data_IF_756137319086
#
_entry.id   IF_756137319086
#
_cell.length_a   1.000
_cell.length_b   1.000
_cell.length_c   1.000
_cell.angle_alpha   90.00
_cell.angle_beta   90.00
_cell.angle_gamma   90.00
#
_symmetry.space_group_name_H-M   'P 1'
#
loop_
_entity.id
_entity.type
_entity.pdbx_description
1 polymer ?
#
# COMPACT_ATOMS: atom_id res chain seq x y z
N UNK A 1 -44.02 -38.76 47.04
CA UNK A 1 -42.42 -39.05 45.71
C UNK A 1 -42.41 -37.68 44.89
N UNK A 2 -42.80 -36.35 44.99
CA UNK A 2 -42.58 -35.76 43.67
C UNK A 2 -41.52 -34.39 44.10
N UNK A 3 -41.32 -34.10 45.54
CA UNK A 3 -40.21 -33.30 46.08
C UNK A 3 -38.92 -33.49 45.72
N UNK A 4 -38.53 -34.92 45.37
CA UNK A 4 -37.09 -35.25 45.43
C UNK A 4 -36.86 -34.69 44.11
N UNK A 5 -38.03 -35.14 42.75
CA UNK A 5 -37.05 -34.37 41.48
C UNK A 5 -37.33 -33.56 41.03
N UNK A 6 -37.84 -32.63 41.56
CA UNK A 6 -37.58 -30.85 41.56
C UNK A 6 -36.42 -30.37 41.57
N UNK A 7 -35.92 -31.17 42.80
CA UNK A 7 -34.40 -30.81 43.21
C UNK A 7 -33.06 -31.45 42.02
N UNK A 8 -33.34 -32.16 41.48
CA UNK A 8 -32.21 -33.05 40.91
C UNK A 8 -32.49 -32.34 39.46
N UNK A 9 -33.68 -31.74 38.98
CA UNK A 9 -33.75 -31.42 37.24
C UNK A 9 -32.61 -29.53 37.83
N UNK A 10 -33.31 -28.73 39.06
CA UNK A 10 -32.43 -27.84 39.20
C UNK A 10 -31.51 -27.77 39.36
N UNK A 11 -30.68 -28.75 39.98
CA UNK A 11 -29.37 -29.51 39.83
C UNK A 11 -28.62 -29.37 38.30
N UNK A 12 -29.29 -30.55 37.82
CA UNK A 12 -29.27 -30.85 36.38
C UNK A 12 -28.98 -29.54 35.48
N UNK A 13 -29.94 -28.47 35.47
CA UNK A 13 -29.80 -27.07 34.92
C UNK A 13 -28.62 -26.30 35.12
N UNK A 14 -28.49 -26.07 36.78
CA UNK A 14 -27.17 -25.44 37.02
C UNK A 14 -26.22 -25.69 36.82
N UNK A 15 -25.63 -27.63 36.79
CA UNK A 15 -24.75 -28.08 36.43
C UNK A 15 -24.22 -27.73 34.53
N UNK A 16 -25.31 -27.57 33.83
CA UNK A 16 -25.37 -27.92 32.50
C UNK A 16 -25.00 -26.03 31.96
N UNK A 17 -25.57 -25.16 33.02
CA UNK A 17 -24.93 -23.52 32.49
C UNK A 17 -23.87 -23.47 32.87
N UNK A 18 -23.42 -24.08 34.24
CA UNK A 18 -21.59 -23.86 34.38
C UNK A 18 -20.98 -24.44 33.48
N UNK A 19 -21.24 -25.35 33.32
CA UNK A 19 -20.69 -26.32 32.10
C UNK A 19 -19.85 -25.82 30.77
N UNK A 20 -21.60 -25.11 30.36
CA UNK A 20 -21.73 -24.46 29.12
C UNK A 20 -20.92 -22.73 29.09
N UNK A 21 -21.19 -22.36 30.70
CA UNK A 21 -20.00 -21.02 30.85
C UNK A 21 -18.73 -21.39 30.62
N UNK A 22 -18.00 -22.36 31.56
CA UNK A 22 -16.77 -22.95 31.59
C UNK A 22 -16.22 -23.30 29.85
N UNK A 23 -17.08 -24.08 29.27
CA UNK A 23 -16.45 -25.00 27.93
C UNK A 23 -16.73 -23.27 27.23
N UNK A 24 -16.99 -22.16 27.13
CA UNK A 24 -17.22 -21.04 26.69
C UNK A 24 -15.80 -19.75 26.99
N UNK A 25 -15.51 -20.24 27.88
CA UNK A 25 -14.17 -19.82 28.47
C UNK A 25 -12.68 -20.89 28.47
N UNK A 26 -13.10 -21.97 27.42
CA UNK A 26 -11.74 -23.06 27.75
C UNK A 26 -11.40 -22.83 25.72
N UNK A 27 -12.19 -22.11 25.06
CA UNK A 27 -11.87 -22.22 23.73
C UNK A 27 -10.64 -21.56 23.39
N UNK A 28 -10.12 -22.26 22.75
CA UNK A 28 -8.48 -21.89 22.07
C UNK A 28 -9.41 -20.37 21.10
N UNK A 29 -8.89 -19.00 21.14
CA UNK A 29 -9.40 -18.11 20.56
C UNK A 29 -9.07 -18.33 18.81
N UNK A 30 -9.97 -18.01 17.88
CA UNK A 30 -9.89 -17.89 16.60
C UNK A 30 -8.55 -17.42 15.94
N UNK A 31 -8.33 -17.78 15.38
CA UNK A 31 -7.12 -17.04 14.50
C UNK A 31 -7.49 -14.99 13.98
N UNK A 32 -8.66 -15.12 14.06
CA UNK A 32 -9.37 -13.51 13.76
C UNK A 32 -9.13 -12.96 15.22
N UNK A 33 -9.33 -13.92 16.41
CA UNK A 33 -9.74 -13.14 17.76
C UNK A 33 -7.90 -13.11 17.97
N UNK A 34 -7.22 -13.67 17.91
CA UNK A 34 -5.80 -13.74 18.47
C UNK A 34 -5.10 -12.45 17.44
N UNK A 35 -5.47 -12.57 15.86
CA UNK A 35 -5.06 -11.40 15.27
C UNK A 35 -5.34 -9.64 15.56
N UNK A 36 -7.07 -9.87 16.16
CA UNK A 36 -7.23 -8.76 16.88
C UNK A 36 -6.92 -8.18 18.15
N UNK A 37 -6.57 -8.93 18.92
CA UNK A 37 -6.13 -8.92 20.40
C UNK A 37 -4.51 -8.35 19.85
N UNK A 38 -3.91 -8.65 19.36
CA UNK A 38 -2.82 -7.85 18.17
C UNK A 38 -2.77 -6.44 17.67
N UNK A 39 -4.28 -6.09 18.00
CA UNK A 39 -4.65 -4.55 17.25
C UNK A 39 -5.20 -4.56 15.99
N UNK A 40 -5.16 -5.62 14.97
CA UNK A 40 -5.50 -5.84 13.59
C UNK A 40 -6.87 -5.28 13.79
N UNK A 41 -7.10 -4.20 12.82
CA UNK A 41 -8.11 -3.32 12.22
C UNK A 41 -8.59 -4.45 11.38
N UNK A 42 -10.31 -4.03 10.76
CA UNK A 42 -11.04 -4.51 9.59
C UNK A 42 -10.74 -6.01 9.20
N UNK A 43 -10.88 -7.28 9.67
CA UNK A 43 -10.68 -8.72 9.29
C UNK A 43 -12.01 -9.14 8.93
N UNK A 44 -11.73 -10.00 7.92
CA UNK A 44 -12.84 -10.12 7.22
C UNK A 44 -12.40 -11.71 6.81
N UNK A 45 -13.83 -12.74 7.49
CA UNK A 45 -14.14 -13.97 7.24
C UNK A 45 -14.69 -14.55 5.71
N UNK A 46 -14.62 -15.61 4.83
CA UNK A 46 -15.21 -16.09 4.33
C UNK A 46 -15.12 -17.83 4.69
N UNK A 47 -16.74 -18.27 5.12
CA UNK A 47 -16.48 -19.68 5.30
C UNK A 47 -15.75 -20.29 6.66
N UNK A 48 -15.33 -19.26 7.30
CA UNK A 48 -14.67 -19.58 8.37
C UNK A 48 -13.14 -19.29 8.13
N UNK A 49 -12.74 -19.09 6.89
CA UNK A 49 -11.25 -18.64 6.50
C UNK A 49 -11.08 -17.00 6.41
N UNK A 50 -9.38 -16.47 6.85
CA UNK A 50 -9.18 -15.39 6.54
C UNK A 50 -9.18 -14.72 4.92
N UNK A 51 -9.74 -13.71 4.82
CA UNK A 51 -9.86 -13.17 3.35
C UNK A 51 -9.21 -11.79 3.02
N UNK A 52 -9.08 -11.12 4.27
CA UNK A 52 -8.77 -10.02 4.18
C UNK A 52 -8.68 -9.68 6.04
N UNK A 53 -7.19 -9.02 6.01
CA UNK A 53 -6.36 -8.90 7.27
C UNK A 53 -5.76 -7.68 6.83
N UNK A 54 -6.14 -6.94 7.97
CA UNK A 54 -5.40 -5.52 7.87
C UNK A 54 -4.75 -5.23 9.34
N UNK A 55 -3.57 -5.52 9.45
CA UNK A 55 -2.61 -5.18 10.96
C UNK A 55 -1.72 -4.24 10.62
N UNK A 56 -2.15 -3.14 9.87
CA UNK A 56 -0.88 -1.70 10.17
C UNK A 56 -1.31 -1.21 11.28
N UNK A 57 -0.37 -0.70 11.95
CA UNK A 57 -0.25 -0.51 13.07
C UNK A 57 -0.01 -1.29 14.08
N UNK A 58 -0.19 -2.01 13.98
CA UNK A 58 -0.23 -3.58 15.13
C UNK A 58 0.53 -3.83 15.51
N UNK A 59 0.59 -4.79 16.85
CA UNK A 59 1.53 -5.51 17.61
C UNK A 59 2.17 -6.45 16.76
N UNK A 60 1.57 -6.65 15.64
CA UNK A 60 1.77 -8.06 14.72
C UNK A 60 3.69 -8.06 14.84
N UNK A 61 4.12 -9.36 14.33
CA UNK A 61 5.29 -9.41 14.38
C UNK A 61 6.03 -10.88 13.83
N UNK A 62 7.29 -10.69 13.57
CA UNK A 62 7.27 -12.78 13.13
C UNK A 62 6.88 -13.64 13.86
N UNK A 63 6.97 -12.99 15.25
CA UNK A 63 6.61 -14.25 16.43
C UNK A 63 4.77 -14.93 16.20
N UNK A 64 4.32 -13.54 15.45
CA UNK A 64 2.50 -13.96 15.42
C UNK A 64 2.58 -14.25 13.99
N UNK A 65 3.55 -14.55 12.75
CA UNK A 65 3.21 -15.17 11.43
C UNK A 65 2.86 -16.31 11.17
N UNK A 66 2.69 -17.19 12.17
CA UNK A 66 1.81 -18.16 12.26
C UNK A 66 0.30 -18.26 11.86
N UNK A 67 -0.04 -17.13 12.40
CA UNK A 67 -1.75 -16.86 12.88
C UNK A 67 -2.16 -16.39 10.91
N UNK A 68 -1.26 -16.25 10.12
CA UNK A 68 -1.49 -16.11 8.79
C UNK A 68 -0.77 -17.10 7.37
N UNK A 69 0.25 -18.08 8.37
CA UNK A 69 0.98 -18.66 7.06
C UNK A 69 0.83 -20.08 5.96
N UNK A 70 -0.51 -20.27 6.38
CA UNK A 70 -1.72 -21.30 5.65
C UNK A 70 -2.99 -20.62 4.92
N UNK A 71 -2.62 -19.63 5.63
CA UNK A 71 -4.20 -18.68 5.15
C UNK A 71 -4.82 -18.45 3.69
N UNK A 72 -4.41 -19.53 2.94
CA UNK A 72 -4.39 -19.46 1.45
C UNK A 72 -5.41 -18.50 0.84
N UNK A 73 -6.76 -18.35 2.01
CA UNK A 73 -7.56 -17.37 0.90
C UNK A 73 -7.47 -16.08 1.25
N UNK A 74 -6.37 -15.32 2.03
CA UNK A 74 -6.21 -13.97 2.16
C UNK A 74 -5.99 -13.52 0.50
N UNK A 75 -6.54 -12.22 0.00
CA UNK A 75 -7.04 -12.08 -1.11
C UNK A 75 -6.15 -10.07 -0.72
N UNK A 76 -6.13 -9.88 0.68
CA UNK A 76 -5.60 -8.43 1.41
C UNK A 76 -5.12 -8.94 2.39
N UNK A 77 -3.96 -8.41 2.20
CA UNK A 77 -2.90 -8.34 3.74
C UNK A 77 -2.12 -7.15 3.82
N UNK A 78 -2.35 -6.39 4.78
CA UNK A 78 -1.63 -5.11 5.31
C UNK A 78 -0.68 -5.65 6.30
N UNK A 79 0.84 -5.20 6.10
CA UNK A 79 1.03 -5.75 8.19
C UNK A 79 2.36 -4.12 8.07
N UNK A 80 1.94 -3.43 7.53
CA UNK A 80 2.47 -1.92 7.47
C UNK A 80 3.11 -1.27 8.53
N UNK A 81 3.70 -1.02 9.09
CA UNK A 81 4.52 -0.21 10.21
C UNK A 81 3.88 -1.19 11.38
N UNK A 82 4.61 -2.09 10.95
CA UNK A 82 4.80 -3.39 11.99
C UNK A 82 6.25 -3.74 12.33
N UNK A 83 6.41 -4.49 13.69
CA UNK A 83 8.06 -5.29 13.68
C UNK A 83 7.95 -6.53 12.61
N UNK A 84 7.22 -6.53 11.67
CA UNK A 84 7.54 -7.49 10.52
C UNK A 84 9.20 -7.24 9.73
N UNK A 85 9.88 -8.41 10.06
CA UNK A 85 11.14 -8.67 8.63
C UNK A 85 10.80 -9.75 7.83
N UNK A 86 11.95 -10.00 7.10
CA UNK A 86 11.90 -10.90 5.95
C UNK A 86 11.66 -12.27 6.32
N UNK A 87 11.61 -12.63 7.54
CA UNK A 87 10.76 -14.00 8.10
C UNK A 87 9.32 -13.96 8.13
N UNK A 88 8.56 -12.70 8.41
CA UNK A 88 6.89 -12.51 7.83
C UNK A 88 7.09 -12.50 6.61
N UNK A 89 7.73 -12.23 5.65
CA UNK A 89 7.56 -11.79 4.38
C UNK A 89 7.34 -13.46 3.21
N UNK A 90 9.02 -14.53 4.02
CA UNK A 90 9.00 -15.29 3.59
C UNK A 90 7.66 -16.29 4.07
N UNK A 91 6.74 -15.82 5.10
CA UNK A 91 5.77 -16.80 5.09
C UNK A 91 4.60 -16.48 3.86
N UNK A 92 4.23 -15.28 4.27
CA UNK A 92 3.47 -14.29 3.14
C UNK A 92 3.70 -14.64 1.82
N UNK A 93 5.05 -14.94 1.42
CA UNK A 93 5.03 -15.24 0.01
C UNK A 93 4.33 -16.90 -0.29
N UNK A 94 4.30 -17.85 -0.03
CA UNK A 94 3.48 -18.57 0.36
C UNK A 94 1.82 -18.33 -0.47
N UNK A 95 1.25 -17.60 0.04
CA UNK A 95 0.20 -16.78 -0.44
C UNK A 95 -0.42 -16.45 -1.95
N UNK A 96 -0.16 -17.40 -2.31
CA UNK A 96 -0.23 -17.35 -3.85
C UNK A 96 -1.19 -16.26 -4.37
N UNK A 97 -2.44 -16.13 -3.99
CA UNK A 97 -3.74 -15.70 -4.34
C UNK A 97 -3.90 -13.91 -3.84
N UNK A 98 -2.72 -13.48 -3.53
CA UNK A 98 -2.49 -12.63 -3.06
C UNK A 98 -2.46 -11.44 -4.28
N UNK A 99 -3.99 -10.17 -3.86
CA UNK A 99 -4.02 -9.02 -4.69
C UNK A 99 -3.45 -7.90 -4.09
N UNK A 100 -3.67 -7.43 -2.89
CA UNK A 100 -2.88 -6.37 -2.36
C UNK A 100 -2.48 -6.77 -0.77
N UNK A 101 -0.96 -6.30 -1.48
CA UNK A 101 0.10 -6.91 -0.15
C UNK A 101 0.44 -4.93 0.12
N UNK A 102 0.54 -4.34 1.58
CA UNK A 102 0.95 -3.58 1.83
C UNK A 102 2.18 -3.68 3.05
N UNK A 103 3.53 -3.57 2.82
CA UNK A 103 4.56 -3.97 3.73
C UNK A 103 5.72 -2.61 4.16
N UNK A 104 4.13 -1.50 4.25
CA UNK A 104 5.21 0.03 4.10
C UNK A 104 5.45 0.31 5.75
N UNK A 105 7.02 0.70 5.77
CA UNK A 105 7.66 1.17 6.97
C UNK A 105 7.91 -0.40 8.03
N UNK A 106 7.90 -1.38 7.23
CA UNK A 106 8.48 -2.50 8.00
C UNK A 106 10.02 -3.18 7.83
N UNK A 107 10.66 -3.93 8.78
CA UNK A 107 12.17 -4.05 7.89
C UNK A 107 12.74 -5.10 7.54
N UNK A 108 11.93 -5.14 6.12
CA UNK A 108 11.40 -6.19 5.33
C UNK A 108 13.24 -5.46 4.36
N UNK A 109 14.01 -6.05 3.65
CA UNK A 109 14.37 -5.68 2.74
C UNK A 109 15.08 -6.74 1.72
N UNK A 110 16.11 -6.69 0.49
CA UNK A 110 16.21 -7.48 -0.33
C UNK A 110 16.47 -9.30 -0.33
N UNK A 111 16.72 -9.48 0.99
CA UNK A 111 16.78 -10.93 1.20
C UNK A 111 15.48 -11.62 1.07
N UNK A 112 14.23 -11.05 1.37
CA UNK A 112 13.20 -12.00 1.04
C UNK A 112 12.47 -11.45 0.00
N UNK A 113 12.13 -9.80 -0.06
CA UNK A 113 11.74 -9.09 -1.26
C UNK A 113 11.85 -9.58 -2.71
N UNK A 114 13.15 -10.02 -2.95
CA UNK A 114 13.30 -10.99 -4.36
C UNK A 114 12.27 -12.09 -4.74
N UNK A 115 11.79 -12.82 -3.42
CA UNK A 115 10.29 -13.26 -3.64
C UNK A 115 9.13 -12.83 -4.05
N UNK A 116 8.82 -11.97 -3.57
CA UNK A 116 7.64 -10.40 -4.05
C UNK A 116 7.25 -11.38 -5.51
N UNK A 117 8.10 -11.41 -6.58
CA UNK A 117 8.30 -11.39 -7.73
C UNK A 117 7.15 -12.82 -8.04
N UNK A 118 7.35 -13.47 -7.01
CA UNK A 118 6.58 -15.20 -6.90
C UNK A 118 5.25 -14.92 -7.06
N UNK A 119 4.71 -13.68 -6.58
CA UNK A 119 2.83 -13.60 -6.32
C UNK A 119 2.43 -12.86 -7.36
N UNK A 120 2.08 -14.32 -8.40
CA UNK A 120 1.63 -13.53 -9.59
C UNK A 120 0.29 -12.74 -9.97
N UNK A 121 -0.43 -12.72 -8.87
CA UNK A 121 -1.47 -12.10 -8.89
C UNK A 121 -2.02 -10.71 -8.02
N UNK A 122 -0.38 -10.00 -7.98
CA UNK A 122 -0.34 -8.99 -7.27
C UNK A 122 -1.10 -8.07 -8.06
N UNK A 123 -2.14 -6.87 -7.87
CA UNK A 123 -2.70 -5.94 -8.52
C UNK A 123 -1.91 -4.57 -7.68
N UNK A 124 -1.87 -4.71 -5.72
CA UNK A 124 -1.38 -3.91 -5.69
C UNK A 124 -0.28 -3.91 -4.55
N UNK A 125 1.19 -3.73 -4.83
CA UNK A 125 2.23 -3.46 -3.72
C UNK A 125 2.42 -2.54 -3.44
N UNK A 126 2.50 -2.64 -1.71
CA UNK A 126 3.22 -1.25 -1.61
C UNK A 126 4.66 -1.76 -0.15
N UNK A 127 5.36 -0.56 -0.56
CA UNK A 127 7.04 -1.49 0.12
C UNK A 127 7.54 0.10 0.67
N UNK A 128 6.91 1.46 0.86
CA UNK A 128 7.28 2.54 1.10
C UNK A 128 8.26 2.42 2.53
N UNK A 129 9.78 3.09 2.43
CA UNK A 129 9.78 3.14 3.74
C UNK A 129 10.54 1.78 4.51
N UNK A 130 10.91 0.32 3.19
CA UNK A 130 11.32 0.01 3.53
C UNK A 130 12.91 -0.66 3.22
N UNK A 131 13.86 -1.77 3.40
CA UNK A 131 14.84 -1.27 3.03
C UNK A 131 15.66 -2.35 1.94
N UNK A 132 14.03 -2.18 0.72
CA UNK A 132 14.47 -2.95 -0.28
C UNK A 132 15.57 -1.81 -1.63
N UNK A 133 15.96 -2.44 -1.80
CA UNK A 133 17.05 -1.99 -3.47
C UNK A 133 16.38 -2.33 -4.70
N UNK A 134 17.30 -2.14 -5.38
CA UNK A 134 17.09 -2.12 -6.78
C UNK A 134 17.30 -4.15 -7.28
N UNK A 135 17.63 -4.55 -6.36
CA UNK A 135 18.07 -5.54 -6.03
C UNK A 135 16.92 -6.95 -6.02
N UNK A 136 15.85 -6.30 -5.21
CA UNK A 136 14.15 -6.73 -5.68
C UNK A 136 13.77 -6.49 -6.39
N UNK A 137 13.79 -5.99 -7.82
CA UNK A 137 12.74 -5.50 -8.73
C UNK A 137 13.34 -6.06 -9.92
N UNK A 138 14.89 -6.37 -10.06
CA UNK A 138 15.48 -6.70 -11.27
C UNK A 138 14.87 -7.77 -11.99
N UNK A 139 14.20 -8.86 -11.45
CA UNK A 139 13.69 -9.68 -12.13
C UNK A 139 11.72 -9.75 -11.82
N UNK A 140 11.44 -8.30 -11.74
CA UNK A 140 10.14 -8.48 -11.37
C UNK A 140 9.56 -8.46 -13.23
N UNK A 141 8.37 -9.28 -13.05
CA UNK A 141 8.05 -9.67 -14.15
C UNK A 141 5.76 -10.09 -13.80
N UNK A 142 5.50 -9.33 -12.76
CA UNK A 142 3.96 -9.30 -12.74
C UNK A 142 3.46 -8.97 -13.77
N UNK A 143 2.09 -10.33 -14.21
CA UNK A 143 1.45 -9.59 -15.52
C UNK A 143 0.26 -8.94 -15.22
N UNK A 144 -0.09 -8.76 -13.80
CA UNK A 144 -1.38 -8.50 -13.40
C UNK A 144 -0.91 -7.09 -11.95
N UNK A 145 0.44 -6.32 -11.99
CA UNK A 145 0.10 -5.31 -10.98
C UNK A 145 -0.02 -4.05 -11.68
N UNK A 146 -1.34 -3.20 -11.15
CA UNK A 146 -1.96 -2.32 -11.34
C UNK A 146 -1.14 -1.04 -10.45
N UNK A 147 -0.85 -1.13 -9.26
CA UNK A 147 -0.42 -0.44 -8.36
C UNK A 147 1.33 -0.46 -7.99
N UNK A 148 2.17 -0.20 -7.84
CA UNK A 148 3.77 -0.49 -7.20
C UNK A 148 3.65 1.04 -6.50
N UNK A 149 4.03 0.86 -5.28
CA UNK A 149 4.37 1.67 -4.22
C UNK A 149 5.29 1.77 -4.07
N UNK A 150 6.66 2.60 -4.05
CA UNK A 150 8.07 2.29 -3.41
C UNK A 150 8.52 3.22 -2.91
N UNK A 151 8.26 5.02 -2.21
CA UNK A 151 8.72 5.63 -1.88
C UNK A 151 9.50 5.62 -0.97
N UNK A 152 10.23 6.44 -0.51
CA UNK A 152 11.02 6.40 0.53
C UNK A 152 12.00 5.15 0.41
N UNK A 153 12.42 4.77 -0.49
CA UNK A 153 13.30 3.48 -0.70
C UNK A 153 14.67 3.95 -1.44
N UNK A 154 15.54 2.92 -0.94
CA UNK A 154 17.03 3.40 -2.25
C UNK A 154 16.98 3.21 -3.59
N UNK A 155 15.86 3.21 -4.19
CA UNK A 155 15.55 3.12 -5.14
C UNK A 155 16.25 3.45 -6.25
N UNK A 156 17.12 3.30 -7.30
CA UNK A 156 16.94 4.23 -8.34
C UNK A 156 17.04 3.97 -9.77
N UNK A 157 17.63 4.62 -10.69
CA UNK A 157 17.28 4.64 -12.61
C UNK A 157 16.96 2.78 -12.68
N UNK A 158 17.91 1.95 -12.44
CA UNK A 158 18.31 0.94 -12.44
C UNK A 158 16.89 -0.01 -12.37
N UNK A 159 16.15 0.40 -11.19
CA UNK A 159 14.63 -0.65 -10.72
C UNK A 159 14.12 -0.07 -12.17
N UNK A 160 13.49 1.04 -12.55
CA UNK A 160 12.96 2.05 -13.57
C UNK A 160 13.10 1.17 -14.71
N UNK A 161 14.05 0.97 -15.35
CA UNK A 161 14.18 0.15 -16.02
C UNK A 161 13.89 -1.16 -16.42
N UNK A 162 13.73 -2.15 -14.82
CA UNK A 162 13.24 -3.22 -14.97
C UNK A 162 11.73 -3.05 -14.90
N UNK A 163 11.09 -1.57 -14.34
CA UNK A 163 9.47 -2.06 -14.88
C UNK A 163 8.99 -1.52 -15.60
N UNK A 164 9.56 -1.32 -16.77
CA UNK A 164 9.20 -0.89 -18.10
C UNK A 164 9.01 -1.67 -19.22
N UNK A 165 8.70 -2.63 -18.06
CA UNK A 165 8.34 -4.45 -18.72
C UNK A 165 6.98 -4.68 -18.38
N UNK A 166 6.62 -3.51 -17.27
CA UNK A 166 5.36 -3.85 -16.50
C UNK A 166 4.08 -3.13 -17.41
N UNK A 167 3.63 -3.52 -18.13
CA UNK A 167 2.69 -2.99 -19.27
C UNK A 167 0.88 -2.82 -18.54
N UNK A 168 0.50 -3.38 -17.62
CA UNK A 168 -0.44 -2.97 -16.77
C UNK A 168 -0.35 -2.07 -15.93
N UNK A 169 0.55 -1.24 -15.13
CA UNK A 169 1.03 -0.46 -13.98
C UNK A 169 -0.05 0.75 -14.55
N UNK A 170 -0.22 1.28 -13.76
CA UNK A 170 -1.84 2.36 -14.23
C UNK A 170 -1.09 3.85 -12.92
N UNK A 171 -0.51 3.18 -11.82
CA UNK A 171 -0.19 3.98 -10.47
C UNK A 171 1.12 3.37 -10.11
N UNK A 172 2.26 4.13 -10.08
CA UNK A 172 3.42 4.30 -9.67
C UNK A 172 4.52 5.78 -8.78
N UNK A 173 4.15 5.09 -7.52
CA UNK A 173 4.64 5.77 -6.78
C UNK A 173 6.15 6.09 -6.58
N UNK A 174 7.18 6.63 -7.36
CA UNK A 174 8.62 6.75 -6.92
C UNK A 174 9.38 7.84 -5.70
N UNK A 175 8.36 8.29 -4.89
CA UNK A 175 8.55 9.65 -4.43
C UNK A 175 9.71 9.16 -3.36
N UNK A 176 10.53 10.48 -2.80
CA UNK A 176 11.86 9.72 -1.83
C UNK A 176 13.21 9.28 -2.28
N UNK A 177 12.88 8.83 -3.72
CA UNK A 177 13.80 7.95 -4.21
C UNK A 177 14.83 8.58 -5.10
N UNK A 178 15.99 7.79 -5.12
CA UNK A 178 17.06 8.52 -6.20
C UNK A 178 17.42 8.62 -6.88
N UNK A 179 16.04 8.37 -8.07
CA UNK A 179 15.99 8.42 -9.27
C UNK A 179 16.43 9.48 -10.06
N UNK A 180 16.82 10.14 -11.13
CA UNK A 180 17.12 10.83 -12.72
C UNK A 180 16.49 10.85 -13.22
N UNK A 181 16.92 11.93 -14.23
CA UNK A 181 16.66 11.90 -15.90
C UNK A 181 16.74 10.86 -16.49
N UNK A 182 17.62 9.68 -16.15
CA UNK A 182 18.35 8.79 -17.05
C UNK A 182 17.21 7.71 -16.89
N UNK A 183 16.46 7.79 -15.81
CA UNK A 183 15.20 6.54 -15.82
C UNK A 183 13.99 7.15 -17.30
N UNK A 184 13.78 8.60 -17.45
CA UNK A 184 12.87 9.10 -17.73
C UNK A 184 12.68 7.97 -19.40
N UNK A 185 13.41 7.81 -20.05
CA UNK A 185 12.94 6.45 -21.24
C UNK A 185 12.62 4.92 -20.94
N UNK A 186 12.41 5.01 -19.83
CA UNK A 186 11.98 3.83 -19.12
C UNK A 186 10.76 3.97 -18.80
N UNK A 187 10.69 5.33 -18.24
CA UNK A 187 9.12 5.78 -17.53
C UNK A 187 8.07 5.92 -18.67
N UNK A 188 8.36 6.36 -20.07
CA UNK A 188 7.72 6.67 -21.03
C UNK A 188 7.35 5.48 -21.76
N UNK A 189 7.76 4.05 -21.64
CA UNK A 189 7.46 2.99 -22.40
C UNK A 189 6.74 2.47 -21.11
N UNK A 190 6.27 2.86 -20.26
CA UNK A 190 5.19 2.11 -19.73
C UNK A 190 3.79 3.41 -19.56
N UNK A 191 3.41 2.81 -21.35
CA UNK A 191 2.25 3.70 -21.83
C UNK A 191 0.74 3.49 -21.22
N UNK A 192 0.41 2.75 -20.28
CA UNK A 192 -0.37 2.80 -19.21
C UNK A 192 -0.73 3.16 -18.15
N UNK A 193 0.52 4.21 -17.55
CA UNK A 193 0.52 5.36 -16.75
C UNK A 193 -0.71 6.22 -16.81
N UNK A 194 -1.25 6.11 -15.47
CA UNK A 194 -2.44 7.50 -14.54
C UNK A 194 -2.24 8.20 -14.03
N UNK A 195 -1.39 7.59 -13.03
CA UNK A 195 -0.56 8.53 -11.98
C UNK A 195 0.35 8.22 -11.63
N UNK A 196 1.56 9.08 -11.78
CA UNK A 196 2.77 8.66 -11.30
C UNK A 196 3.27 10.17 -10.47
N UNK A 197 3.75 9.68 -9.56
CA UNK A 197 4.94 10.53 -8.46
C UNK A 197 6.25 10.43 -8.29
N UNK A 198 6.67 11.63 -8.78
CA UNK A 198 7.90 11.73 -8.88
C UNK A 198 8.35 12.45 -7.73
N UNK A 199 7.63 13.05 -6.82
CA UNK A 199 8.06 14.03 -5.29
C UNK A 199 9.56 13.43 -4.79
N UNK A 200 10.33 14.68 -4.37
CA UNK A 200 11.48 14.68 -3.48
C UNK A 200 12.21 13.49 -4.25
N UNK A 201 12.53 13.76 -5.78
CA UNK A 201 13.60 13.37 -6.83
C UNK A 201 14.47 14.12 -7.41
N UNK A 202 15.64 13.80 -7.88
CA UNK A 202 16.38 14.61 -8.93
C UNK A 202 16.15 14.98 -10.17
N UNK A 203 14.38 14.73 -10.68
CA UNK A 203 13.58 15.18 -11.92
C UNK A 203 14.06 16.34 -12.43
N UNK A 204 14.74 16.74 -13.15
CA UNK A 204 14.47 18.34 -13.98
C UNK A 204 13.42 18.68 -15.04
N UNK A 205 13.86 19.65 -15.38
CA UNK A 205 12.37 20.14 -16.36
C UNK A 205 13.04 19.48 -17.53
N UNK A 206 13.82 19.03 -18.17
CA UNK A 206 14.37 18.44 -19.16
C UNK A 206 13.91 16.99 -19.17
N UNK A 207 14.09 16.11 -17.89
CA UNK A 207 13.00 14.99 -17.73
C UNK A 207 11.37 15.11 -17.79
N UNK A 208 11.07 16.03 -16.74
CA UNK A 208 10.14 16.17 -16.89
C UNK A 208 8.97 16.94 -18.30
N UNK A 209 9.83 17.55 -19.26
CA UNK A 209 9.00 17.55 -20.78
C UNK A 209 9.18 16.40 -21.69
N UNK A 210 9.74 15.65 -20.93
CA UNK A 210 10.06 13.88 -21.78
C UNK A 210 8.40 13.60 -21.24
N UNK A 211 8.12 13.50 -20.35
CA UNK A 211 6.61 12.75 -19.52
C UNK A 211 5.64 13.47 -20.83
N UNK A 212 5.96 14.27 -21.12
CA UNK A 212 4.17 14.73 -22.02
C UNK A 212 3.99 13.65 -23.30
N UNK A 213 4.71 12.71 -23.59
CA UNK A 213 4.51 11.61 -24.66
C UNK A 213 3.63 10.44 -23.75
N UNK A 214 3.07 10.88 -22.78
CA UNK A 214 2.23 9.40 -21.79
C UNK A 214 0.82 10.32 -21.67
N UNK A 215 0.16 9.96 -23.02
CA UNK A 215 -1.41 10.62 -22.86
C UNK A 215 -2.11 10.25 -22.15
N UNK A 216 -2.16 8.64 -21.57
CA UNK A 216 -3.18 8.40 -20.20
C UNK A 216 -2.49 9.27 -19.53
N UNK A 217 -1.84 9.75 -18.87
CA UNK A 217 -1.02 10.59 -18.03
C UNK A 217 -2.50 11.65 -16.93
N UNK A 218 -2.92 11.23 -15.94
CA UNK A 218 -3.73 11.88 -15.67
C UNK A 218 -3.31 12.76 -14.31
N UNK A 219 -2.37 12.19 -13.22
CA UNK A 219 -2.13 12.74 -12.71
C UNK A 219 -0.12 12.78 -12.10
N UNK A 220 0.21 14.14 -12.03
CA UNK A 220 1.42 13.76 -11.66
C UNK A 220 2.11 14.78 -10.74
N UNK A 221 2.87 14.18 -9.52
CA UNK A 221 3.61 14.94 -8.62
C UNK A 221 4.79 14.63 -9.12
N UNK A 222 5.19 16.12 -8.55
CA UNK A 222 7.16 16.80 -8.17
C UNK A 222 6.97 17.69 -7.64
N UNK A 223 6.61 17.92 -6.66
CA UNK A 223 6.46 18.50 -5.15
C UNK A 223 8.18 18.09 -5.18
N UNK A 224 9.14 19.36 -4.36
CA UNK A 224 10.39 18.67 -3.72
C UNK A 224 11.57 18.54 -5.21
N UNK A 225 11.19 18.20 -6.18
CA UNK A 225 12.10 18.47 -7.94
C UNK A 225 12.83 19.56 -7.81
N UNK A 226 13.72 19.47 -9.19
CA UNK A 226 14.25 20.66 -9.71
C UNK A 226 13.40 21.41 -10.78
N UNK A 227 12.34 20.66 -10.97
CA UNK A 227 11.47 21.25 -11.93
C UNK A 227 10.85 22.35 -11.54
N UNK A 228 10.54 23.31 -12.29
CA UNK A 228 10.36 24.82 -12.12
C UNK A 228 8.65 25.22 -12.56
N UNK A 229 8.40 26.32 -12.00
CA UNK A 229 6.88 26.48 -12.22
C UNK A 229 6.61 26.94 -13.51
N UNK A 230 7.64 27.53 -14.41
CA UNK A 230 7.82 27.62 -16.07
C UNK A 230 7.47 26.32 -16.70
N UNK A 231 8.10 25.06 -16.34
CA UNK A 231 8.04 24.01 -16.96
C UNK A 231 6.85 23.32 -16.64
N UNK A 232 6.26 23.28 -15.46
CA UNK A 232 4.94 22.82 -14.83
C UNK A 232 3.71 24.05 -16.25
N UNK A 233 4.18 24.90 -16.14
CA UNK A 233 2.96 26.37 -16.92
C UNK A 233 3.09 25.33 -18.55
N UNK A 234 4.67 25.18 -19.22
CA UNK A 234 4.64 24.99 -20.38
C UNK A 234 3.72 23.53 -20.87
N UNK A 235 4.11 22.78 -19.68
CA UNK A 235 3.78 21.00 -19.77
C UNK A 235 1.68 21.40 -19.54
N UNK A 236 0.97 22.36 -18.98
CA UNK A 236 -0.24 22.51 -18.66
C UNK A 236 -0.76 23.42 -20.17
N UNK A 237 -0.03 23.63 -20.37
CA UNK A 237 -0.63 24.77 -21.88
C UNK A 237 -1.33 23.52 -22.74
N UNK A 238 0.17 22.33 -23.25
CA UNK A 238 0.11 21.14 -24.07
C UNK A 238 -0.93 20.23 -23.43
N UNK A 239 -0.72 20.06 -21.86
CA UNK A 239 -1.59 19.10 -21.62
C UNK A 239 -2.80 19.54 -20.27
N UNK A 240 -3.55 20.08 -20.64
CA UNK A 240 -4.34 21.34 -19.71
C UNK A 240 -5.28 20.03 -18.84
N UNK A 241 -5.54 18.67 -19.66
CA UNK A 241 -6.38 17.47 -18.59
C UNK A 241 -5.34 16.86 -17.63
N UNK A 242 -4.14 17.40 -17.72
CA UNK A 242 -3.32 16.13 -16.59
C UNK A 242 -2.92 17.46 -15.19
N UNK A 243 -3.29 16.61 -14.36
CA UNK A 243 -3.12 17.37 -13.28
C UNK A 243 -1.88 17.33 -12.57
N UNK A 244 -1.20 18.32 -12.28
CA UNK A 244 -0.03 18.81 -12.25
C UNK A 244 0.34 19.28 -10.88
N UNK A 245 1.06 18.40 -9.89
CA UNK A 245 1.27 19.08 -8.23
C UNK A 245 2.88 18.90 -8.07
N UNK A 246 3.50 20.26 -8.06
CA UNK A 246 4.27 20.63 -7.97
C UNK A 246 4.73 21.61 -6.81
N UNK A 247 6.27 21.63 -6.86
CA UNK A 247 6.65 23.53 -5.74
C UNK A 247 5.22 24.26 -5.93
N UNK A 248 4.97 24.56 -5.08
CA UNK A 248 3.96 25.54 -4.35
C UNK A 248 4.64 27.23 -4.09
N UNK A 249 4.15 27.94 -5.43
CA UNK A 249 4.56 29.20 -4.78
C UNK A 249 5.10 29.91 -3.84
N UNK A 250 6.42 30.15 -2.69
CA UNK A 250 6.35 31.01 -1.94
C UNK A 250 5.58 32.20 -1.90
N UNK A 251 4.55 32.10 -1.10
CA UNK A 251 3.43 33.78 -0.98
C UNK A 251 3.11 33.98 -1.94
N UNK A 252 1.40 33.40 -1.97
CA UNK A 252 0.70 34.42 -2.47
C UNK A 252 0.06 35.24 -1.29
N UNK A 253 0.69 35.74 -0.34
CA UNK A 253 0.03 36.49 1.19
C UNK A 253 0.20 37.91 0.52
N UNK A 254 0.21 38.25 -0.83
CA UNK A 254 0.17 39.40 -1.12
C UNK A 254 -1.12 39.79 -2.08
N UNK A 255 -2.03 39.70 -2.26
CA UNK A 255 -3.17 40.67 -2.76
C UNK A 255 -4.50 40.19 -2.81
N UNK A 256 -5.27 40.03 -2.04
CA UNK A 256 -6.87 39.80 -1.68
C UNK A 256 -7.01 41.81 -1.49
N UNK A 257 -7.15 42.35 -2.65
CA UNK A 257 -7.76 43.52 -3.42
C UNK A 257 -8.16 43.61 -4.73
N UNK A 258 -9.60 42.66 -4.70
CA UNK A 258 -10.37 43.29 -5.80
C UNK A 258 -11.02 44.09 -5.94
N UNK A 259 -10.79 45.39 -6.33
CA UNK A 259 -11.76 46.96 -6.27
C UNK A 259 -13.33 45.85 -6.17
N UNK A 260 -14.02 46.10 -5.35
CA UNK A 260 -15.70 45.92 -4.86
C UNK A 260 -15.97 47.24 -6.01
N UNK A 261 -16.82 47.00 -7.10
CA UNK A 261 -17.31 47.77 -7.92
C UNK A 261 -18.69 48.91 -7.05
N UNK A 262 -18.69 49.89 -6.96
CA UNK A 262 -19.46 50.48 -6.21
C UNK A 262 -21.12 50.02 -6.54
N UNK A 263 -22.22 49.40 -5.58
CA UNK A 263 -23.48 49.23 -6.39
C UNK A 263 -24.15 50.82 -5.99
N UNK A 264 -24.14 51.42 -7.34
CA UNK A 264 -25.16 52.66 -7.24
C UNK A 264 -26.64 52.59 -6.37
N UNK A 265 -26.72 53.05 -5.55
CA UNK A 265 -28.19 53.19 -4.95
C UNK A 265 -28.82 54.04 -5.65
N UNK A 266 -29.87 53.77 -6.68
CA UNK A 266 -31.04 54.23 -6.94
C UNK A 266 -32.00 54.03 -7.52
#
# INVERSE_FOLDING_TARGET
MTKQLHVSLLWLGMVLTVAQHAYAQNANPSRAEQLRSLGAENIREIDGELSYVNLKDSRFSDDSAFLIEDQQSIVFLSVARTSSTDKTLSTICGLNILKWLFLDGTKITDEAAVKLQDLKNLRTLSVSGTAVTDKTFAKCSWKTIHTLVVSDTEITDATVKSLSKLTTLHHLDLSGTSITDDCIDSLIAIKSLTHLDLSDTKITDAGFAKLMVLSELRELEVAGTEVTIAAIAAFNAKRPNCLIHGPKAKDDNVTRTLPQKPRNLQ
#
